data_IF_560151488721
#
_entry.id   IF_560151488721
#
_cell.length_a   1.000
_cell.length_b   1.000
_cell.length_c   1.000
_cell.angle_alpha   90.00
_cell.angle_beta   90.00
_cell.angle_gamma   90.00
#
_symmetry.space_group_name_H-M   'P 1'
#
loop_
_entity.id
_entity.type
_entity.pdbx_description
1 polymer ?
#
# COMPACT_ATOMS: atom_id res chain seq x y z
N UNK A 1 -6.93 -15.28 -1.62
CA UNK A 1 -6.27 -14.69 -0.81
C UNK A 1 -5.74 -14.16 0.46
N UNK A 2 -4.51 -13.74 0.49
CA UNK A 2 -4.05 -13.48 1.95
C UNK A 2 -3.77 -11.97 2.41
N UNK A 3 -4.49 -11.43 3.26
CA UNK A 3 -3.99 -9.96 3.33
C UNK A 3 -3.74 -10.15 5.18
N UNK A 4 -2.89 -8.80 5.40
CA UNK A 4 -2.48 -8.60 6.64
C UNK A 4 -2.98 -6.85 7.20
N UNK A 5 -3.07 -6.57 8.12
CA UNK A 5 -3.46 -5.81 8.63
C UNK A 5 -2.57 -5.28 9.44
N UNK A 6 -1.90 -4.27 9.18
CA UNK A 6 -0.73 -3.37 9.93
C UNK A 6 -0.85 -2.08 10.55
N UNK A 7 -0.47 -0.65 10.90
CA UNK A 7 -0.31 0.27 11.61
C UNK A 7 1.17 0.64 12.05
N UNK A 8 1.22 2.24 11.75
CA UNK A 8 1.91 2.69 12.87
C UNK A 8 1.86 4.19 12.63
N UNK A 9 2.51 4.69 13.60
CA UNK A 9 2.71 5.98 13.95
C UNK A 9 3.91 6.69 14.60
N UNK A 10 4.66 7.88 14.04
CA UNK A 10 5.66 8.01 14.10
C UNK A 10 5.82 9.96 14.16
N UNK A 11 7.03 10.39 14.52
CA UNK A 11 7.45 11.89 14.23
C UNK A 11 8.26 11.59 13.19
N UNK A 12 8.81 13.21 13.05
CA UNK A 12 9.83 13.44 11.68
C UNK A 12 10.28 14.73 11.60
N UNK A 13 11.51 15.01 11.18
CA UNK A 13 11.80 16.09 11.30
C UNK A 13 10.92 17.52 10.15
N UNK A 14 10.25 16.76 9.33
CA UNK A 14 9.45 16.92 7.78
C UNK A 14 7.93 15.64 7.91
N UNK A 15 6.87 16.39 7.35
CA UNK A 15 5.75 14.85 7.32
C UNK A 15 6.25 14.13 6.68
N UNK A 16 7.24 14.36 5.42
CA UNK A 16 7.66 12.62 4.74
C UNK A 16 8.10 12.01 5.62
N UNK A 17 8.76 12.79 6.05
CA UNK A 17 10.21 12.05 7.77
C UNK A 17 8.73 11.22 8.59
N UNK A 18 8.54 11.71 8.94
CA UNK A 18 7.29 11.33 9.88
C UNK A 18 6.49 10.41 8.92
N UNK A 19 6.00 10.28 8.00
CA UNK A 19 5.15 9.13 7.34
C UNK A 19 6.41 8.10 7.02
N UNK A 20 7.42 8.50 6.08
CA UNK A 20 8.47 7.02 6.73
C UNK A 20 8.58 6.63 7.75
N UNK A 21 8.87 6.84 8.95
CA UNK A 21 8.94 6.66 10.21
C UNK A 21 7.76 5.85 10.56
N UNK A 22 6.68 6.35 10.01
CA UNK A 22 5.05 5.53 10.91
C UNK A 22 5.28 4.52 9.68
N UNK A 23 5.78 4.51 8.40
CA UNK A 23 5.68 2.84 7.81
C UNK A 23 7.25 2.14 8.34
N UNK A 24 7.25 2.41 8.79
CA UNK A 24 8.56 1.82 9.26
C UNK A 24 8.14 1.27 11.08
N UNK A 25 7.38 1.76 11.42
CA UNK A 25 7.02 1.32 12.52
C UNK A 25 5.77 0.75 12.53
N UNK A 26 5.23 0.10 10.89
CA UNK A 26 3.70 -0.64 10.47
C UNK A 26 4.35 -2.08 10.22
N UNK A 27 6.15 -1.89 9.51
CA UNK A 27 6.75 -2.75 9.25
C UNK A 27 6.78 -2.77 7.37
N UNK A 28 6.29 -1.77 7.26
CA UNK A 28 6.66 -1.85 5.66
C UNK A 28 7.08 -0.94 5.36
N UNK A 29 8.22 0.21 5.84
CA UNK A 29 8.39 1.16 5.18
C UNK A 29 9.85 0.92 4.17
N UNK A 30 10.19 -0.31 4.61
CA UNK A 30 11.58 -0.96 3.62
C UNK A 30 10.82 -0.96 2.19
N UNK A 31 9.58 -1.18 1.91
CA UNK A 31 9.23 -2.18 0.29
C UNK A 31 8.42 -0.74 -0.28
N UNK A 32 8.10 -1.03 -1.12
CA UNK A 32 7.79 -0.26 -2.67
C UNK A 32 5.95 -0.65 -2.46
N UNK A 33 4.85 0.40 -2.35
CA UNK A 33 3.68 0.55 -1.89
C UNK A 33 3.33 0.99 -3.00
N UNK A 34 2.08 0.17 -3.73
CA UNK A 34 0.90 0.53 -4.63
C UNK A 34 -0.27 0.53 -4.38
N UNK A 35 -0.51 1.49 -3.90
CA UNK A 35 -2.07 1.94 -3.64
C UNK A 35 -3.01 0.98 -4.52
N UNK A 36 -3.67 0.41 -4.10
CA UNK A 36 -5.33 -0.30 -5.15
C UNK A 36 -6.43 0.28 -4.49
N UNK A 37 -7.76 0.33 -4.94
CA UNK A 37 -8.65 0.23 -5.00
C UNK A 37 -9.33 -0.96 -4.56
N UNK A 38 -10.13 -0.73 -3.16
CA UNK A 38 -10.53 -1.60 -1.86
C UNK A 38 -11.48 -2.60 -2.37
N UNK A 39 -10.95 -3.88 -2.80
CA UNK A 39 -11.97 -4.63 -3.22
C UNK A 39 -10.58 -6.00 -2.83
N UNK A 40 -11.45 -7.06 -2.59
CA UNK A 40 -11.01 -7.92 -2.03
C UNK A 40 -11.92 -9.48 -2.39
N UNK A 41 -11.10 -10.56 -2.88
CA UNK A 41 -11.61 -11.74 -3.55
C UNK A 41 -12.62 -12.24 -1.93
N UNK A 42 -13.30 -12.93 -2.22
CA UNK A 42 -13.84 -13.56 -1.45
C UNK A 42 -13.49 -14.86 -0.86
N UNK A 43 -13.51 -15.18 0.43
CA UNK A 43 -13.40 -15.86 1.48
C UNK A 43 -11.23 -15.69 1.61
N UNK A 44 -11.27 -14.26 1.50
CA UNK A 44 -9.77 -13.68 1.88
C UNK A 44 -9.22 -14.41 3.39
N UNK A 45 -8.40 -14.56 3.63
CA UNK A 45 -8.06 -14.52 4.53
C UNK A 45 -6.64 -13.96 5.75
N UNK A 46 -7.21 -13.53 6.83
CA UNK A 46 -6.48 -12.90 7.50
C UNK A 46 -5.04 -13.17 7.77
N UNK A 47 -4.16 -13.10 8.12
CA UNK A 47 -2.83 -13.78 8.52
C UNK A 47 -2.29 -12.16 9.60
N UNK A 48 -1.20 -12.84 10.12
CA UNK A 48 0.01 -12.72 10.90
C UNK A 48 0.96 -11.70 9.79
N UNK A 49 0.81 -10.17 9.61
CA UNK A 49 1.91 -9.56 8.69
C UNK A 49 3.26 -10.42 9.26
N UNK A 50 4.19 -10.48 8.13
CA UNK A 50 5.54 -11.30 8.50
C UNK A 50 6.32 -10.33 7.32
N UNK A 51 7.41 -10.55 8.04
CA UNK A 51 8.51 -9.01 7.11
C UNK A 51 8.75 -9.43 6.09
N UNK A 52 8.32 -8.50 4.94
CA UNK A 52 8.85 -8.54 3.56
C UNK A 52 10.36 -8.32 2.74
N UNK A 53 10.87 -8.94 2.31
CA UNK A 53 11.94 -8.18 1.90
C UNK A 53 12.06 -6.54 0.77
N UNK A 54 13.14 -6.18 1.89
CA UNK A 54 13.20 -4.63 0.75
C UNK A 54 13.45 -4.94 -0.32
N UNK A 55 12.59 -3.15 -0.71
CA UNK A 55 12.71 -3.10 -2.13
C UNK A 55 11.17 -3.60 -2.88
N UNK A 56 10.76 -4.49 -2.17
CA UNK A 56 9.10 -5.60 -2.91
C UNK A 56 8.38 -4.56 -3.31
N UNK A 57 7.60 -4.50 -4.39
CA UNK A 57 6.47 -3.99 -4.77
C UNK A 57 5.67 -4.62 -3.86
N UNK A 58 4.83 -3.94 -3.27
CA UNK A 58 3.48 -4.34 -2.50
C UNK A 58 2.17 -3.47 -2.86
N UNK A 59 1.50 -4.31 -3.00
CA UNK A 59 -0.25 -4.06 -3.18
C UNK A 59 -0.37 -3.63 -1.65
N UNK A 60 -1.14 -2.46 -1.44
CA UNK A 60 -1.70 -2.20 0.04
C UNK A 60 -3.21 -1.04 -0.73
N UNK A 61 -3.69 -1.39 0.75
CA UNK A 61 -4.51 0.00 0.84
C UNK A 61 -4.53 0.56 1.86
N UNK A 62 -3.90 1.96 1.96
CA UNK A 62 -3.47 2.95 2.96
C UNK A 62 -3.84 4.18 3.42
N UNK A 63 -4.67 3.69 4.84
CA UNK A 63 -5.49 5.02 4.83
C UNK A 63 -3.99 5.71 5.58
N UNK A 64 -3.81 7.07 5.50
CA UNK A 64 -2.47 7.85 5.94
C UNK A 64 -2.91 9.58 6.76
N UNK A 65 -2.48 9.84 7.39
CA UNK A 65 -2.51 11.33 7.86
C UNK A 65 -1.56 11.84 8.23
N UNK A 66 -0.89 13.07 8.06
CA UNK A 66 0.00 13.79 8.31
C UNK A 66 -0.12 15.12 8.77
N UNK A 67 0.32 15.77 9.78
CA UNK A 67 0.19 17.13 10.29
C UNK A 67 1.43 17.69 11.39
N UNK A 68 2.05 18.97 10.88
CA UNK A 68 3.12 19.59 11.45
C UNK A 68 2.36 20.43 12.53
N UNK A 69 1.38 20.31 13.03
CA UNK A 69 0.81 21.34 14.02
C UNK A 69 1.04 20.85 14.86
N UNK A 70 1.89 21.14 15.99
CA UNK A 70 2.07 20.66 17.51
C UNK A 70 0.62 20.85 18.32
N UNK A 71 0.56 19.52 19.05
CA UNK A 71 -0.89 19.15 19.64
C UNK A 71 -2.25 18.57 18.78
N UNK A 72 -2.23 18.56 17.39
CA UNK A 72 -3.13 17.64 16.96
C UNK A 72 -3.20 16.34 16.78
N UNK A 73 -4.14 15.55 17.39
CA UNK A 73 -4.46 14.38 16.93
C UNK A 73 -5.00 14.11 16.04
N UNK A 74 -4.21 13.03 15.15
CA UNK A 74 -4.52 12.68 13.76
C UNK A 74 -4.71 10.63 14.00
N UNK A 75 -5.55 10.47 13.39
CA UNK A 75 -6.39 9.36 13.48
C UNK A 75 -6.44 8.50 12.39
N UNK A 76 -5.80 7.51 11.98
CA UNK A 76 -6.22 6.57 10.56
C UNK A 76 -6.60 4.77 11.08
N UNK A 77 -7.72 4.68 10.07
CA UNK A 77 -8.79 4.05 9.92
C UNK A 77 -8.54 3.09 9.08
N UNK A 78 -8.57 1.45 9.13
CA UNK A 78 -8.97 1.04 7.88
C UNK A 78 -10.17 -0.05 8.40
N UNK A 79 -11.61 -0.48 7.67
CA UNK A 79 -12.51 -1.46 7.97
C UNK A 79 -12.19 -2.24 6.59
N UNK A 80 -12.09 -3.70 7.20
CA UNK A 80 -12.36 -4.63 6.15
C UNK A 80 -13.69 -5.50 6.04
N UNK A 81 -14.29 -5.73 5.32
CA UNK A 81 -15.50 -6.45 5.76
C UNK A 81 -15.00 -7.66 4.08
N UNK A 82 -15.21 -9.19 4.90
CA UNK A 82 -14.99 -10.36 4.22
C UNK A 82 -16.39 -10.97 3.43
N UNK A 83 -16.29 -10.89 2.82
CA UNK A 83 -17.59 -12.00 2.28
C UNK A 83 -17.38 -13.30 1.35
N UNK A 84 -18.32 -13.88 1.05
CA UNK A 84 -18.06 -15.58 0.34
C UNK A 84 -17.48 -15.32 -0.81
N UNK A 85 -17.92 -14.26 -1.78
CA UNK A 85 -17.80 -14.30 -2.63
C UNK A 85 -16.70 -12.82 -3.37
N UNK A 86 -16.70 -12.04 -2.58
CA UNK A 86 -15.99 -10.62 -2.52
C UNK A 86 -15.61 -10.33 -0.86
N UNK A 87 -14.70 -9.29 -0.95
CA UNK A 87 -14.68 -8.41 0.23
C UNK A 87 -14.44 -7.23 -0.28
N UNK A 88 -14.56 -6.19 1.03
CA UNK A 88 -14.21 -4.59 0.62
C UNK A 88 -13.68 -4.24 1.70
N UNK A 89 -12.99 -3.10 1.25
CA UNK A 89 -12.05 -1.96 2.34
C UNK A 89 -12.59 -0.96 2.20
N UNK A 90 -12.10 0.26 3.62
CA UNK A 90 -12.42 1.32 3.54
C UNK A 90 -11.68 2.22 4.37
N UNK A 91 -10.73 2.85 3.80
CA UNK A 91 -10.13 3.76 4.90
C UNK A 91 -10.47 5.44 5.19
N UNK A 92 -10.69 5.32 6.27
CA UNK A 92 -10.81 6.94 6.91
C UNK A 92 -9.71 7.74 7.98
N UNK A 93 -9.22 8.86 7.74
CA UNK A 93 -8.73 9.48 8.76
C UNK A 93 -9.57 10.77 9.00
N UNK A 94 -8.52 11.09 10.32
CA UNK A 94 -9.25 12.58 11.00
C UNK A 94 -8.08 13.13 12.04
N UNK A 95 -8.52 14.83 12.08
CA UNK A 95 -7.34 15.44 13.21
C UNK A 95 -8.61 16.28 13.74
N UNK A 96 -7.99 15.79 15.52
CA UNK A 96 -9.27 16.31 16.29
C UNK A 96 -10.43 15.54 16.12
N UNK A 97 -10.63 14.70 15.62
CA UNK A 97 -11.93 13.76 15.74
C UNK A 97 -11.50 12.67 16.82
N UNK A 98 -13.14 12.24 17.48
CA UNK A 98 -13.24 11.43 18.09
C UNK A 98 -12.96 9.46 17.28
N UNK A 99 -12.04 9.25 17.73
CA UNK A 99 -11.85 8.12 17.10
C UNK A 99 -12.78 7.02 16.64
N UNK A 100 -13.22 7.01 17.86
CA UNK A 100 -14.64 5.47 18.12
C UNK A 100 -15.92 6.25 16.87
N UNK A 101 -15.86 7.78 16.19
CA UNK A 101 -16.81 7.63 15.50
C UNK A 101 -16.22 7.72 13.98
N UNK A 102 -14.70 7.65 14.31
CA UNK A 102 -13.93 7.34 12.64
C UNK A 102 -13.86 6.01 12.32
N UNK A 103 -13.92 5.14 13.43
CA UNK A 103 -14.15 3.66 13.49
C UNK A 103 -15.69 2.88 13.43
N UNK A 104 -16.82 3.79 13.82
CA UNK A 104 -17.76 3.63 13.40
C UNK A 104 -18.25 3.82 11.44
N UNK A 105 -17.88 5.16 11.34
CA UNK A 105 -17.95 5.32 10.40
C UNK A 105 -17.43 4.57 9.45
N UNK A 106 -16.46 4.21 9.23
CA UNK A 106 -15.65 3.05 8.23
C UNK A 106 -16.32 1.92 8.32
N UNK A 107 -16.71 1.55 9.20
CA UNK A 107 -17.95 0.22 9.71
C UNK A 107 -19.03 0.28 8.87
N UNK A 108 -19.84 1.51 9.06
CA UNK A 108 -20.49 1.78 8.57
C UNK A 108 -20.93 1.68 6.63
N UNK A 109 -19.09 2.58 6.34
CA UNK A 109 -18.96 2.50 5.16
C UNK A 109 -18.71 1.19 4.22
N UNK A 110 -18.08 -0.14 5.23
CA UNK A 110 -17.86 -1.05 4.62
C UNK A 110 -19.04 -2.05 4.31
N UNK A 111 -19.84 -1.81 5.31
CA UNK A 111 -21.46 -2.20 5.65
C UNK A 111 -22.04 -2.09 4.34
N UNK A 112 -21.90 -0.64 3.95
CA UNK A 112 -22.76 -0.69 2.97
C UNK A 112 -22.13 -1.17 1.24
N UNK A 113 -20.87 -0.93 1.81
CA UNK A 113 -20.40 -1.19 0.07
C UNK A 113 -20.41 -2.50 -0.32
N UNK A 114 -20.96 -3.96 0.85
CA UNK A 114 -21.57 -5.09 0.53
C UNK A 114 -22.98 -4.86 0.51
N UNK A 115 -23.70 -4.40 1.23
CA UNK A 115 -24.87 -4.52 0.73
C UNK A 115 -25.65 -3.97 -0.65
N UNK A 116 -25.34 -2.81 -1.38
CA UNK A 116 -24.59 -2.54 -2.11
C UNK A 116 -24.11 -3.81 -3.78
N UNK A 117 -23.28 -4.47 -3.25
CA UNK A 117 -23.00 -5.71 -4.01
C UNK A 117 -23.85 -7.07 -3.80
N UNK A 118 -25.25 -6.69 -2.78
CA UNK A 118 -25.80 -7.93 -2.21
C UNK A 118 -25.02 -8.86 -1.72
N UNK A 119 -23.64 -8.94 -0.67
CA UNK A 119 -22.74 -9.60 -0.64
C UNK A 119 -23.41 -9.86 1.38
N UNK A 120 -23.30 -11.11 1.75
CA UNK A 120 -23.03 -11.59 2.87
C UNK A 120 -21.95 -11.51 3.54
N UNK A 121 -22.51 -10.47 4.82
CA UNK A 121 -20.38 -10.12 5.44
C UNK A 121 -20.19 -11.59 6.47
N UNK A 122 -19.06 -12.01 6.30
CA UNK A 122 -18.57 -13.13 7.17
C UNK A 122 -18.09 -12.68 8.97
N UNK A 123 -17.45 -11.38 8.02
CA UNK A 123 -16.47 -10.92 8.88
C UNK A 123 -16.18 -9.59 8.77
N UNK A 124 -16.17 -8.71 9.64
CA UNK A 124 -15.41 -7.56 9.79
C UNK A 124 -14.29 -6.81 10.72
N UNK A 125 -13.20 -6.90 9.93
CA UNK A 125 -12.13 -6.47 10.72
C UNK A 125 -12.01 -4.66 11.17
N UNK A 126 -11.19 -4.39 11.95
CA UNK A 126 -11.36 -2.69 11.85
C UNK A 126 -9.62 -2.77 12.86
N UNK A 127 -8.84 -1.44 12.04
CA UNK A 127 -7.89 -1.63 12.90
C UNK A 127 -7.51 0.49 12.83
N UNK A 128 -7.41 1.07 13.98
CA UNK A 128 -7.39 1.64 14.26
C UNK A 128 -5.89 2.72 15.14
N UNK A 129 -5.64 3.79 14.62
CA UNK A 129 -4.21 4.02 14.82
C UNK A 129 -4.49 5.66 15.31
N UNK A 130 -3.92 6.38 16.79
CA UNK A 130 -4.13 7.58 16.91
C UNK A 130 -2.71 7.86 17.35
N UNK A 131 -1.82 9.05 17.14
CA UNK A 131 -1.13 9.82 16.97
C UNK A 131 -1.57 11.38 17.45
N UNK A 132 -1.01 11.59 18.66
CA UNK A 132 -0.63 12.98 18.86
C UNK A 132 0.77 14.01 18.71
N UNK A 133 0.35 14.65 17.92
CA UNK A 133 1.49 15.32 17.13
C UNK A 133 2.35 16.22 17.81
N UNK A 134 3.34 16.23 18.07
CA UNK A 134 4.54 16.91 18.82
C UNK A 134 5.16 17.96 18.14
N UNK A 135 5.92 17.72 16.98
CA UNK A 135 6.12 18.59 15.52
C UNK A 135 5.71 18.16 14.31
N UNK A 136 6.13 17.00 13.83
CA UNK A 136 5.32 16.39 12.64
C UNK A 136 5.21 15.27 12.93
N UNK A 137 3.96 15.06 12.75
CA UNK A 137 3.68 13.25 13.31
C UNK A 137 2.86 12.84 11.83
N UNK A 138 2.77 11.34 11.85
CA UNK A 138 2.18 11.11 10.95
C UNK A 138 1.41 9.70 11.48
N UNK A 139 0.24 9.19 11.62
CA UNK A 139 -0.42 8.14 11.86
C UNK A 139 -0.81 7.10 9.98
N UNK A 140 -0.84 6.23 10.22
CA UNK A 140 -0.90 5.05 8.96
C UNK A 140 -1.75 3.71 9.66
N UNK A 141 -3.13 3.24 8.52
CA UNK A 141 -3.43 2.11 8.28
C UNK A 141 -3.28 1.26 7.23
N UNK A 142 -3.07 0.12 7.23
CA UNK A 142 -2.89 -0.47 6.49
C UNK A 142 -3.32 -2.15 5.82
N UNK A 143 -4.37 -2.05 4.91
CA UNK A 143 -4.52 -3.58 4.35
C UNK A 143 -3.35 -3.97 3.31
N UNK A 144 -2.49 -4.84 4.13
CA UNK A 144 -1.30 -5.50 2.89
C UNK A 144 -1.93 -7.05 2.39
N UNK A 145 -1.57 -6.94 0.89
CA UNK A 145 -1.80 -7.85 0.46
C UNK A 145 -0.60 -8.66 -0.20
N UNK A 146 -0.63 -10.09 0.81
CA UNK A 146 0.57 -11.11 1.22
C UNK A 146 1.00 -12.28 -0.50
N UNK A 147 -0.30 -11.95 -1.13
CA UNK A 147 -0.31 -12.50 -2.13
C UNK A 147 -0.11 -12.16 -3.60
N UNK A 148 0.55 -11.95 -4.29
CA UNK A 148 0.90 -11.26 -5.63
C UNK A 148 0.46 -12.81 -6.50
N UNK A 149 -0.62 -12.58 -7.05
CA UNK A 149 -1.38 -13.55 -8.09
C UNK A 149 -0.30 -13.18 -9.74
N UNK A 150 0.09 -12.03 -9.50
CA UNK A 150 1.06 -12.08 -11.11
C UNK A 150 1.72 -13.27 -11.35
N UNK A 151 2.52 -13.69 -9.39
CA UNK A 151 3.42 -14.41 -10.00
C UNK A 151 2.72 -16.11 -10.15
N UNK A 152 1.65 -16.71 -9.15
CA UNK A 152 1.01 -17.50 -10.04
C UNK A 152 1.08 -17.99 -11.33
N UNK A 153 0.48 -17.31 -11.76
CA UNK A 153 0.21 -17.12 -13.62
C UNK A 153 1.63 -17.44 -14.24
N UNK A 154 2.65 -16.91 -13.65
CA UNK A 154 4.33 -17.65 -14.33
C UNK A 154 4.06 -19.11 -14.10
N UNK A 155 3.71 -19.40 -13.09
CA UNK A 155 4.57 -20.82 -12.90
C UNK A 155 3.38 -21.80 -13.02
N UNK A 156 1.98 -21.62 -13.49
CA UNK A 156 1.65 -22.08 -14.29
C UNK A 156 1.77 -22.39 -16.08
N UNK A 157 2.48 -21.67 -16.23
CA UNK A 157 2.63 -21.98 -18.17
C UNK A 157 3.59 -23.05 -17.93
N UNK A 158 3.28 -23.76 -18.90
CA UNK A 158 4.04 -24.89 -19.36
C UNK A 158 5.15 -24.27 -20.21
N UNK A 159 6.22 -24.65 -20.62
CA UNK A 159 7.64 -24.33 -21.44
C UNK A 159 7.69 -23.85 -22.17
N UNK A 160 6.36 -24.26 -23.14
CA UNK A 160 5.93 -23.26 -24.77
C UNK A 160 5.90 -22.20 -24.31
N UNK A 161 4.48 -21.96 -23.61
CA UNK A 161 4.08 -21.09 -22.88
C UNK A 161 4.77 -20.12 -22.73
N UNK A 162 5.99 -20.19 -21.45
CA UNK A 162 6.89 -19.34 -21.13
C UNK A 162 7.72 -18.98 -22.21
N UNK A 163 7.94 -19.61 -23.33
CA UNK A 163 8.79 -19.11 -24.27
C UNK A 163 7.93 -18.41 -25.09
N UNK A 164 6.86 -18.53 -25.31
CA UNK A 164 6.22 -17.90 -26.20
C UNK A 164 5.63 -16.32 -25.61
N UNK A 165 5.64 -16.36 -24.31
CA UNK A 165 5.77 -15.49 -23.13
C UNK A 165 6.49 -14.24 -23.27
N UNK A 166 7.89 -14.74 -23.34
CA UNK A 166 9.19 -14.19 -23.19
C UNK A 166 9.85 -13.72 -24.58
N UNK A 167 9.25 -14.21 -25.71
CA UNK A 167 9.70 -13.79 -26.87
C UNK A 167 8.83 -12.80 -27.28
N UNK A 168 7.58 -12.63 -27.23
CA UNK A 168 6.60 -11.53 -26.83
C UNK A 168 6.76 -10.91 -25.89
N UNK A 169 7.50 -10.76 -24.67
CA UNK A 169 8.16 -9.47 -24.19
C UNK A 169 8.87 -9.00 -24.47
N UNK A 170 9.69 -9.97 -25.21
CA UNK A 170 11.17 -9.12 -26.23
C UNK A 170 10.84 -8.09 -27.49
N UNK A 171 10.09 -8.89 -28.30
CA UNK A 171 9.53 -8.31 -29.40
C UNK A 171 8.88 -6.63 -28.51
N UNK A 172 7.82 -6.51 -27.72
CA UNK A 172 7.42 -5.44 -26.98
C UNK A 172 8.56 -4.26 -26.51
N UNK A 173 9.74 -4.70 -25.72
CA UNK A 173 10.67 -4.30 -25.27
C UNK A 173 11.61 -3.92 -26.43
N UNK A 174 11.75 -4.24 -27.73
CA UNK A 174 12.13 -3.81 -28.97
C UNK A 174 12.00 -3.05 -29.32
N UNK A 175 10.20 -3.38 -29.80
CA UNK A 175 9.71 -2.04 -30.21
C UNK A 175 9.12 -1.04 -29.49
N UNK A 176 8.75 -0.64 -28.39
CA UNK A 176 8.44 -0.14 -27.26
C UNK A 176 9.93 0.98 -26.65
N UNK A 177 11.06 0.23 -26.73
CA UNK A 177 12.35 0.77 -25.77
C UNK A 177 12.60 1.63 -27.15
N UNK A 178 12.58 1.49 -28.88
CA UNK A 178 12.85 2.10 -29.87
C UNK A 178 12.14 3.39 -29.98
N UNK A 179 10.76 3.36 -29.38
CA UNK A 179 10.21 4.64 -29.26
C UNK A 179 10.21 5.41 -27.78
N UNK A 180 10.70 5.10 -26.57
CA UNK A 180 11.25 5.55 -25.60
C UNK A 180 12.46 5.86 -25.31
N UNK A 181 13.08 5.67 -25.63
CA UNK A 181 14.64 6.05 -25.91
C UNK A 181 15.34 7.50 -25.68
N UNK A 182 13.92 8.59 -26.58
CA UNK A 182 14.49 10.16 -26.42
C UNK A 182 13.82 10.49 -24.88
N UNK A 183 13.11 9.80 -24.70
CA UNK A 183 12.50 9.93 -23.24
C UNK A 183 12.74 9.21 -21.69
N UNK A 184 13.93 8.22 -22.07
CA UNK A 184 14.44 7.74 -20.67
C UNK A 184 15.62 8.36 -20.86
N UNK A 185 16.26 9.13 -20.43
CA UNK A 185 17.40 10.28 -20.09
C UNK A 185 18.65 9.55 -20.76
N UNK A 186 19.35 9.53 -21.91
CA UNK A 186 20.41 8.68 -22.35
C UNK A 186 21.55 9.16 -21.31
N UNK A 187 22.30 8.14 -20.73
CA UNK A 187 23.38 8.44 -20.31
C UNK A 187 24.66 9.85 -20.50
N UNK A 188 24.56 9.92 -21.80
CA UNK A 188 25.29 11.32 -22.23
C UNK A 188 24.34 12.62 -22.19
N UNK A 189 23.04 12.33 -21.50
CA UNK A 189 21.95 13.84 -21.83
C UNK A 189 22.55 14.37 -20.55
N UNK A 190 23.22 13.76 -19.48
CA UNK A 190 23.46 14.90 -18.16
C UNK A 190 22.30 14.84 -17.35
N UNK A 191 21.14 14.22 -17.44
CA UNK A 191 20.21 14.71 -16.86
C UNK A 191 20.17 14.26 -15.37
N UNK A 192 21.07 13.13 -15.02
CA UNK A 192 20.82 13.15 -13.54
C UNK A 192 22.47 12.82 -13.03
N UNK A 193 22.80 13.56 -12.02
CA UNK A 193 23.53 13.77 -11.12
C UNK A 193 24.06 12.09 -10.47
N UNK A 194 24.95 12.04 -9.89
CA UNK A 194 25.05 10.84 -9.18
C UNK A 194 25.71 11.00 -8.16
N UNK A 195 25.39 10.67 -7.10
CA UNK A 195 25.71 11.54 -5.75
C UNK A 195 26.53 10.25 -5.48
N UNK A 196 28.18 10.03 -4.45
CA UNK A 196 29.13 9.08 -3.99
C UNK A 196 28.28 9.08 -2.50
N UNK A 197 28.34 7.82 -1.77
CA UNK A 197 28.33 7.92 -0.46
C UNK A 197 28.67 9.10 0.30
N UNK A 198 29.25 9.46 0.32
CA UNK A 198 29.43 11.05 1.58
C UNK A 198 28.56 12.28 1.01
N UNK A 199 28.25 11.61 -0.25
CA UNK A 199 26.92 12.51 -0.53
C UNK A 199 27.61 14.07 -1.79
N UNK A 200 28.86 13.78 -2.36
CA UNK A 200 29.45 14.30 -3.09
C UNK A 200 29.04 14.17 -4.41
N UNK A 201 28.85 14.76 -5.85
CA UNK A 201 28.41 14.34 -6.86
C UNK A 201 29.72 13.69 -7.42
N UNK A 202 29.40 12.82 -8.40
CA UNK A 202 30.59 11.99 -8.88
C UNK A 202 30.27 11.64 -10.56
#
# INVERSE_FOLDING_TARGET
MKIAIVSGKDEGPTKLNAFDNALLAAGIGDVNLIKVSSMLWGNTELQDFVPLKPGSMVKCVLSSITSDNPGDEITAVVAVAIGENLGCVVEETGTNENPAELKDKAIFMVKYMMEIRNETIKEIVVKEITHKVEKSGSAIASVVYLNDEIVGWCGKMDERDKKIATDLAYKIIKEVGRKIRPYVGHPESGEYIKIGADGTPT
#
